data_IF_437001896068
#
_entry.id   IF_437001896068
#
_cell.length_a   1.000
_cell.length_b   1.000
_cell.length_c   1.000
_cell.angle_alpha   90.00
_cell.angle_beta   90.00
_cell.angle_gamma   90.00
#
_symmetry.space_group_name_H-M   'P 1'
#
loop_
_entity.id
_entity.type
_entity.pdbx_description
1 polymer ?
#
# COMPACT_ATOMS: atom_id res chain seq x y z
N UNK A 1 7.45 11.31 -5.53
CA UNK A 1 6.80 12.38 -6.47
C UNK A 1 6.76 13.89 -6.24
N UNK A 2 7.09 14.02 -4.65
CA UNK A 2 7.02 15.56 -3.92
C UNK A 2 8.60 16.15 -5.13
N UNK A 3 9.64 15.60 -4.67
CA UNK A 3 10.73 15.98 -4.79
C UNK A 3 11.35 16.01 -6.24
N UNK A 4 10.84 15.15 -7.51
CA UNK A 4 10.79 15.32 -8.97
C UNK A 4 9.71 14.59 -9.43
N UNK A 5 8.93 15.23 -9.55
CA UNK A 5 7.15 15.01 -10.08
C UNK A 5 7.78 15.29 -11.56
N UNK A 6 8.39 16.15 -12.37
CA UNK A 6 9.07 16.57 -13.63
C UNK A 6 9.85 15.03 -14.19
N UNK A 7 9.99 13.88 -13.60
CA UNK A 7 10.16 12.94 -14.01
C UNK A 7 9.67 11.58 -14.14
N UNK A 8 8.56 11.85 -13.74
CA UNK A 8 7.39 10.81 -13.17
C UNK A 8 6.19 11.31 -14.34
N UNK A 9 5.99 10.21 -15.85
CA UNK A 9 4.99 10.48 -16.48
C UNK A 9 3.46 10.08 -15.66
N UNK A 10 3.73 8.77 -14.93
CA UNK A 10 2.43 8.18 -14.08
C UNK A 10 2.76 7.46 -12.83
N UNK A 11 1.97 7.89 -11.70
CA UNK A 11 2.83 6.83 -10.86
C UNK A 11 1.12 5.62 -10.68
N UNK A 12 1.86 4.80 -10.45
CA UNK A 12 0.76 3.19 -10.36
C UNK A 12 0.89 3.22 -8.91
N UNK A 13 -0.22 3.14 -7.79
CA UNK A 13 -0.38 2.37 -6.65
C UNK A 13 -1.41 1.05 -6.96
N UNK A 14 -0.84 0.07 -6.17
CA UNK A 14 -1.43 -1.48 -6.77
C UNK A 14 -1.97 -1.60 -5.44
N UNK A 15 -2.86 -1.56 -4.79
CA UNK A 15 -3.39 -2.01 -3.62
C UNK A 15 -2.88 -1.47 -2.83
N UNK A 16 -2.40 -0.64 -2.59
CA UNK A 16 -1.30 0.74 -1.63
C UNK A 16 -1.82 1.23 -1.28
N UNK A 17 -1.06 2.13 0.00
CA UNK A 17 -1.55 3.14 0.56
C UNK A 17 -0.77 4.50 -0.56
N UNK A 18 -1.90 4.95 -0.84
CA UNK A 18 -2.40 6.58 -1.54
C UNK A 18 -2.55 7.80 -0.28
N UNK A 19 -1.56 8.49 -0.31
CA UNK A 19 -1.16 9.56 0.27
C UNK A 19 -2.28 10.79 -0.33
N UNK A 20 -2.66 11.63 0.13
CA UNK A 20 -2.79 13.11 -0.48
C UNK A 20 -2.35 14.36 0.00
N UNK A 21 -2.81 15.03 -0.77
CA UNK A 21 -2.22 16.95 -0.69
C UNK A 21 -2.53 17.93 0.38
N UNK A 22 -3.41 17.43 1.12
CA UNK A 22 -4.33 17.92 1.95
C UNK A 22 -3.96 17.57 3.58
N UNK A 23 -3.71 16.20 3.78
CA UNK A 23 -3.59 16.47 4.82
C UNK A 23 -1.43 15.88 4.97
N UNK A 24 -1.48 15.26 6.37
CA UNK A 24 -0.33 14.93 6.59
C UNK A 24 0.11 13.64 6.09
N UNK A 25 1.54 13.34 5.59
CA UNK A 25 1.92 11.78 5.04
C UNK A 25 1.29 10.90 5.54
N UNK A 26 1.00 10.63 7.15
CA UNK A 26 0.78 9.67 7.91
C UNK A 26 -1.08 9.19 7.84
N UNK A 27 -1.78 10.39 7.03
CA UNK A 27 -3.07 10.46 7.64
C UNK A 27 -3.78 8.98 6.72
N UNK A 28 -3.33 8.69 6.09
CA UNK A 28 -3.79 7.52 5.10
C UNK A 28 -3.93 6.17 6.20
N UNK A 29 -1.99 6.15 6.77
CA UNK A 29 -2.14 4.87 7.58
C UNK A 29 -2.54 5.07 8.91
N UNK A 30 -3.22 6.64 9.55
CA UNK A 30 -4.16 6.84 10.65
C UNK A 30 -5.37 6.16 10.59
N UNK A 31 -5.66 6.32 9.49
CA UNK A 31 -6.97 6.07 8.77
C UNK A 31 -6.91 4.70 9.05
N UNK A 32 -6.04 3.99 8.46
CA UNK A 32 -5.89 2.31 8.34
C UNK A 32 -6.09 1.81 9.46
N UNK A 33 -5.01 2.07 10.48
CA UNK A 33 -4.79 1.49 12.02
C UNK A 33 -6.32 1.71 12.06
N UNK A 34 -6.49 2.92 12.52
CA UNK A 34 -7.96 3.06 13.17
C UNK A 34 -9.26 2.55 12.88
N UNK A 35 -9.45 2.17 11.74
CA UNK A 35 -10.43 1.20 10.74
C UNK A 35 -10.40 -0.62 10.95
N UNK A 36 -9.00 -0.74 11.58
CA UNK A 36 -8.17 -2.02 11.67
C UNK A 36 -8.70 -2.76 12.92
N UNK A 37 -9.24 -3.78 13.15
CA UNK A 37 -9.42 -4.22 14.31
C UNK A 37 -7.99 -5.21 15.11
N UNK A 38 -7.60 -4.70 15.96
CA UNK A 38 -6.86 -5.89 17.07
C UNK A 38 -6.38 -7.20 16.08
N UNK A 39 -7.42 -7.57 15.63
CA UNK A 39 -7.68 -9.13 15.84
C UNK A 39 -7.35 -9.54 14.07
N UNK A 40 -7.52 -8.87 13.36
CA UNK A 40 -6.87 -8.21 11.71
C UNK A 40 -5.66 -8.72 11.45
N UNK A 41 -4.23 -8.39 12.44
CA UNK A 41 -3.70 -8.34 12.93
C UNK A 41 -3.01 -9.70 12.97
N UNK A 42 -3.97 -10.44 13.31
CA UNK A 42 -3.47 -12.09 13.60
C UNK A 42 -2.03 -11.70 14.49
N UNK A 43 -1.01 -13.17 13.71
CA UNK A 43 0.21 -13.36 14.71
C UNK A 43 1.59 -11.86 14.53
N UNK A 44 0.98 -11.10 13.87
CA UNK A 44 1.88 -9.89 13.32
C UNK A 44 2.33 -9.55 14.66
N UNK A 45 3.85 -9.25 15.03
CA UNK A 45 4.60 -8.71 16.24
C UNK A 45 4.61 -6.81 15.46
N UNK A 46 4.40 -6.02 16.64
CA UNK A 46 4.58 -4.84 16.71
C UNK A 46 5.46 -4.85 17.88
N UNK A 47 6.82 -3.90 17.64
CA UNK A 47 7.86 -3.95 19.26
C UNK A 47 8.11 -2.33 18.77
N UNK A 48 8.60 -1.77 19.93
CA UNK A 48 8.87 -0.65 19.84
C UNK A 48 10.52 -0.87 20.10
N UNK A 49 11.57 -0.09 18.93
CA UNK A 49 12.59 0.60 18.49
C UNK A 49 13.25 1.98 19.05
N UNK A 50 14.32 2.11 18.43
CA UNK A 50 15.17 2.95 18.83
C UNK A 50 14.93 3.74 20.15
N UNK A 51 15.18 5.05 20.70
CA UNK A 51 15.31 5.94 21.46
C UNK A 51 13.52 5.81 22.58
N UNK A 52 13.60 5.94 23.86
CA UNK A 52 12.14 5.84 24.08
C UNK A 52 11.11 7.08 23.54
N UNK A 53 11.87 8.36 23.23
CA UNK A 53 11.46 9.59 23.19
C UNK A 53 11.37 9.99 21.88
N UNK A 54 11.65 8.94 20.71
CA UNK A 54 10.93 8.73 19.42
C UNK A 54 9.89 7.58 19.13
N UNK A 55 9.76 7.14 20.02
CA UNK A 55 8.38 6.12 19.80
C UNK A 55 8.12 4.66 19.08
N UNK A 56 9.35 4.90 18.43
CA UNK A 56 9.63 4.12 17.27
C UNK A 56 8.81 2.74 16.89
N UNK A 57 7.81 2.53 16.15
CA UNK A 57 7.20 0.91 16.19
C UNK A 57 7.71 0.28 14.92
N UNK A 58 8.42 -0.93 15.29
CA UNK A 58 8.53 -1.84 14.50
C UNK A 58 7.32 -2.56 13.92
N UNK A 59 7.27 -3.39 12.31
CA UNK A 59 5.99 -4.09 12.47
C UNK A 59 6.59 -5.84 11.28
N UNK A 60 6.38 -6.77 12.34
CA UNK A 60 6.63 -7.55 11.60
C UNK A 60 5.55 -8.92 11.15
N UNK A 61 5.29 -9.43 10.28
CA UNK A 61 4.01 -10.26 9.71
C UNK A 61 4.34 -11.17 10.14
N UNK A 62 4.10 -11.52 11.21
CA UNK A 62 3.73 -13.46 11.63
C UNK A 62 2.64 -14.46 10.08
N UNK A 63 3.54 -15.92 10.05
CA UNK A 63 3.23 -16.64 8.91
C UNK A 63 1.66 -16.79 8.62
N UNK A 64 1.14 -16.42 10.10
CA UNK A 64 -0.79 -16.62 9.30
C UNK A 64 -1.39 -15.31 8.99
N UNK A 65 -0.43 -14.28 9.35
CA UNK A 65 -1.04 -13.23 8.29
C UNK A 65 -0.50 -13.29 6.84
N UNK A 66 0.62 -13.27 6.66
CA UNK A 66 1.05 -13.73 5.36
C UNK A 66 0.33 -14.78 4.92
N UNK A 67 0.05 -16.01 5.43
CA UNK A 67 -0.76 -17.02 4.40
C UNK A 67 -2.19 -16.67 4.42
N UNK A 68 -2.68 -15.69 5.77
CA UNK A 68 -4.82 -15.37 5.77
C UNK A 68 -4.77 -14.01 5.07
N UNK A 69 -3.73 -13.34 4.85
CA UNK A 69 -4.48 -11.85 4.49
C UNK A 69 -3.60 -11.65 3.59
N UNK A 70 -1.99 -12.14 2.98
CA UNK A 70 -1.29 -11.16 2.12
C UNK A 70 -1.73 -12.52 0.87
N UNK A 71 -1.45 -13.66 1.00
CA UNK A 71 -0.91 -14.34 0.02
C UNK A 71 -2.26 -15.25 -0.08
N UNK A 72 -3.25 -14.98 -0.03
CA UNK A 72 -4.56 -16.13 0.29
C UNK A 72 -5.00 -16.81 -0.89
N UNK A 73 -4.91 -16.23 -1.99
CA UNK A 73 -4.66 -16.98 -3.46
C UNK A 73 -3.34 -17.01 -4.18
N UNK A 74 -2.03 -16.95 -3.69
CA UNK A 74 -0.74 -17.22 -3.96
C UNK A 74 -0.64 -18.85 -4.18
N UNK A 75 0.28 -19.25 -4.69
CA UNK A 75 0.89 -20.72 -4.59
C UNK A 75 1.39 -20.96 -3.46
N UNK A 76 1.61 -22.13 -2.86
CA UNK A 76 2.21 -22.19 -1.17
C UNK A 76 3.91 -22.66 -1.55
N UNK A 77 4.17 -21.94 -2.69
CA UNK A 77 5.54 -22.12 -3.34
C UNK A 77 6.15 -20.12 -2.85
N UNK A 78 5.22 -19.55 -3.00
CA UNK A 78 5.24 -18.20 -2.97
C UNK A 78 5.18 -17.70 -1.73
N UNK A 79 4.45 -18.27 -0.79
CA UNK A 79 4.11 -18.07 0.50
C UNK A 79 5.51 -18.93 1.35
N UNK A 80 5.94 -19.63 0.81
CA UNK A 80 7.30 -20.37 1.55
C UNK A 80 8.32 -19.53 0.89
N UNK A 81 8.08 -19.17 -0.18
CA UNK A 81 9.52 -18.29 -0.26
C UNK A 81 9.24 -16.77 0.84
N UNK A 82 7.99 -16.12 0.76
CA UNK A 82 7.61 -15.18 1.38
C UNK A 82 8.14 -15.16 2.73
N UNK A 83 7.93 -16.12 3.60
CA UNK A 83 8.32 -16.88 5.13
C UNK A 83 9.70 -17.01 5.24
N UNK A 84 10.65 -16.91 3.91
CA UNK A 84 11.98 -17.34 4.04
C UNK A 84 12.63 -15.71 4.06
N UNK A 85 11.61 -14.83 3.61
CA UNK A 85 12.49 -13.13 2.84
C UNK A 85 11.56 -12.02 3.99
N UNK A 86 10.90 -12.51 3.99
CA UNK A 86 9.67 -11.30 5.16
C UNK A 86 11.07 -10.81 6.17
N UNK A 87 10.75 -9.32 6.75
CA UNK A 87 11.68 -9.10 7.50
C UNK A 87 11.06 -7.73 8.28
N UNK A 88 11.55 -7.37 9.08
CA UNK A 88 10.19 -6.45 10.03
C UNK A 88 10.97 -4.95 9.15
N UNK A 89 9.69 -4.27 9.56
CA UNK A 89 9.42 -2.51 8.97
C UNK A 89 8.94 -1.76 9.77
N UNK A 90 8.38 -0.92 9.19
CA UNK A 90 7.57 0.03 10.41
C UNK A 90 6.95 0.91 9.21
N UNK A 91 5.64 1.59 10.05
CA UNK A 91 4.64 1.72 9.52
C UNK A 91 5.36 3.92 9.29
N UNK A 92 6.22 3.81 10.21
CA UNK A 92 6.96 5.39 10.36
C UNK A 92 5.86 6.34 10.90
N UNK A 93 4.72 5.89 11.32
CA UNK A 93 3.69 7.02 11.26
C UNK A 93 4.22 8.07 12.17
N UNK A 94 5.06 8.10 13.53
CA UNK A 94 5.32 9.11 14.29
C UNK A 94 6.83 9.84 13.31
N UNK A 95 6.98 9.73 12.64
CA UNK A 95 7.97 10.99 11.54
C UNK A 95 7.12 11.42 10.68
N UNK A 96 6.01 10.36 9.65
CA UNK A 96 4.89 10.77 8.91
C UNK A 96 4.09 11.69 9.39
N UNK A 97 4.19 11.59 10.70
CA UNK A 97 2.79 12.77 11.31
C UNK A 97 3.35 13.99 11.77
N UNK A 98 4.82 14.09 11.43
CA UNK A 98 5.78 15.39 11.60
C UNK A 98 5.78 16.09 10.37
N UNK A 99 5.74 15.33 9.38
CA UNK A 99 6.10 16.05 7.89
C UNK A 99 5.01 17.22 7.77
N UNK A 100 5.24 18.05 6.54
CA UNK A 100 4.36 18.76 5.53
C UNK A 100 3.83 18.02 5.45
N UNK A 101 2.54 17.95 4.78
CA UNK A 101 2.04 17.92 3.55
C UNK A 101 2.61 18.31 2.92
N UNK A 102 2.40 17.17 1.64
CA UNK A 102 2.80 17.01 0.05
C UNK A 102 2.04 18.18 -0.52
N UNK A 103 2.63 18.47 -1.88
CA UNK A 103 2.27 19.78 -2.55
C UNK A 103 1.84 19.58 -3.79
N UNK A 104 0.53 20.56 -4.21
CA UNK A 104 -0.14 20.74 -5.25
C UNK A 104 1.12 20.78 -6.33
N UNK A 105 2.20 21.09 -6.44
CA UNK A 105 3.03 21.31 -7.34
C UNK A 105 4.02 20.20 -7.30
N UNK A 106 4.27 19.75 -6.27
CA UNK A 106 4.87 18.13 -6.30
C UNK A 106 4.15 16.85 -6.38
N UNK A 107 3.84 16.36 -5.25
CA UNK A 107 2.99 15.19 -5.57
C UNK A 107 1.67 15.41 -6.06
N UNK A 108 1.12 16.65 -6.21
CA UNK A 108 -0.08 16.73 -6.53
C UNK A 108 -0.44 16.57 -7.96
N UNK A 109 0.76 17.16 -8.85
CA UNK A 109 0.55 17.39 -10.54
C UNK A 109 0.96 15.97 -11.00
N UNK A 110 1.75 14.98 -10.84
CA UNK A 110 1.86 13.68 -11.18
C UNK A 110 0.53 13.03 -11.44
N UNK A 111 0.40 12.56 -12.43
CA UNK A 111 -1.05 12.13 -12.68
C UNK A 111 -1.15 10.52 -11.99
N UNK A 112 -1.88 9.84 -11.39
CA UNK A 112 -1.79 9.19 -10.11
C UNK A 112 -2.85 7.86 -10.59
N UNK A 113 -2.69 6.64 -11.35
CA UNK A 113 -3.62 5.42 -11.61
C UNK A 113 -3.41 4.57 -10.01
N UNK A 114 -4.87 3.88 -9.55
CA UNK A 114 -4.87 2.74 -8.59
C UNK A 114 -5.48 1.99 -9.27
N UNK A 115 -4.50 0.74 -8.67
CA UNK A 115 -5.02 -0.69 -9.00
C UNK A 115 -5.53 -1.44 -8.03
N UNK A 116 -7.03 -1.51 -8.19
CA UNK A 116 -7.30 -2.61 -7.11
C UNK A 116 -7.58 -3.62 -7.10
N UNK A 117 -7.11 -4.45 -5.74
CA UNK A 117 -7.29 -5.79 -5.73
C UNK A 117 -8.59 -6.37 -5.01
N UNK A 118 -9.60 -7.04 -5.45
CA UNK A 118 -10.50 -7.02 -5.16
C UNK A 118 -10.96 -7.94 -4.03
N UNK A 119 -10.07 -9.23 -4.26
CA UNK A 119 -9.75 -10.58 -2.51
C UNK A 119 -8.78 -10.17 -2.00
N UNK A 120 -8.49 -8.13 -2.03
CA UNK A 120 -7.36 -8.54 -0.94
C UNK A 120 -8.11 -8.25 0.34
N UNK A 121 -6.84 -8.67 1.30
CA UNK A 121 -7.36 -9.18 2.58
C UNK A 121 -6.70 -8.27 4.08
N UNK A 122 -5.66 -7.81 3.38
CA UNK A 122 -4.72 -7.01 4.24
C UNK A 122 -5.25 -5.56 3.66
N UNK A 123 -5.22 -4.89 2.64
CA UNK A 123 -6.01 -3.74 2.24
C UNK A 123 -7.30 -3.61 1.63
N UNK A 124 -8.14 -3.63 2.31
CA UNK A 124 -9.98 -4.01 2.34
C UNK A 124 -10.19 -3.18 0.92
N UNK A 125 -11.12 -3.74 0.26
CA UNK A 125 -11.80 -3.14 -0.87
C UNK A 125 -11.97 -1.45 -0.56
N UNK A 126 -12.73 -1.68 0.35
CA UNK A 126 -13.43 -0.55 0.73
C UNK A 126 -12.56 0.95 1.00
N UNK A 127 -11.59 0.29 1.76
CA UNK A 127 -10.31 1.26 2.20
C UNK A 127 -9.71 1.39 0.52
N UNK A 128 -9.39 0.35 -0.19
CA UNK A 128 -9.01 1.12 -1.71
C UNK A 128 -9.93 2.15 -2.06
N UNK A 129 -11.24 1.47 -2.03
CA UNK A 129 -12.17 2.89 -2.95
C UNK A 129 -12.35 4.21 -1.72
N UNK A 130 -12.31 3.94 -0.18
CA UNK A 130 -12.26 5.33 0.33
C UNK A 130 -10.70 6.30 -0.06
N UNK A 131 -9.79 5.45 -0.31
CA UNK A 131 -8.64 6.19 -0.56
C UNK A 131 -8.57 7.07 -1.61
N UNK A 132 -9.56 5.98 -2.99
CA UNK A 132 -9.47 6.87 -4.24
C UNK A 132 -10.60 7.54 -4.23
N UNK A 133 -11.43 7.76 -3.44
CA UNK A 133 -12.12 9.15 -3.38
C UNK A 133 -11.86 10.38 -2.55
N UNK A 134 -10.83 10.05 -1.32
CA UNK A 134 -10.38 10.75 -0.91
C UNK A 134 -9.18 11.71 -1.10
N UNK A 135 -8.11 11.00 -2.09
CA UNK A 135 -6.82 11.25 -2.54
C UNK A 135 -7.28 11.80 -3.87
N UNK A 136 -8.01 10.82 -4.72
CA UNK A 136 -8.30 11.69 -5.92
C UNK A 136 -7.35 10.72 -7.19
N UNK A 137 -7.66 9.99 -8.01
CA UNK A 137 -6.46 9.61 -8.69
C UNK A 137 -7.64 9.81 -10.44
N UNK A 138 -6.63 9.50 -11.41
CA UNK A 138 -6.80 9.93 -12.73
C UNK A 138 -7.41 8.44 -13.74
N UNK A 139 -7.04 7.18 -13.38
CA UNK A 139 -7.78 5.91 -13.72
C UNK A 139 -7.90 5.50 -12.61
N UNK A 140 -9.12 4.08 -12.43
CA UNK A 140 -9.05 3.39 -11.99
C UNK A 140 -8.79 1.91 -12.51
N UNK A 141 -8.20 0.74 -12.36
CA UNK A 141 -8.35 -0.24 -13.01
C UNK A 141 -8.68 -1.74 -11.91
N UNK A 142 -9.32 -2.51 -11.51
CA UNK A 142 -9.69 -3.40 -10.95
C UNK A 142 -9.50 -5.35 -11.63
N UNK A 143 -8.35 -5.62 -10.63
CA UNK A 143 -8.38 -6.76 -10.87
C UNK A 143 -9.46 -7.92 -9.66
N UNK A 144 -9.97 -8.75 -10.37
CA UNK A 144 -11.11 -9.26 -9.58
C UNK A 144 -10.65 -10.49 -8.73
N UNK A 145 -9.64 -11.33 -9.03
CA UNK A 145 -8.82 -12.56 -8.46
C UNK A 145 -7.87 -12.30 -8.07
N UNK A 146 -7.45 -11.10 -7.91
CA UNK A 146 -5.83 -10.56 -6.96
C UNK A 146 -6.38 -10.58 -5.56
N UNK A 147 -5.40 -11.39 -4.53
CA UNK A 147 -5.41 -10.83 -3.55
C UNK A 147 -4.06 -9.77 -3.22
N UNK A 148 -3.79 -9.44 -2.13
CA UNK A 148 -2.36 -7.83 -2.12
C UNK A 148 -1.49 -8.42 -2.69
N UNK A 149 -0.66 -9.34 -2.98
CA UNK A 149 0.15 -9.75 -4.14
C UNK A 149 -0.50 -9.98 -5.26
N UNK A 150 -0.65 -9.42 -5.99
CA UNK A 150 -1.34 -9.45 -7.21
C UNK A 150 -0.36 -9.88 -8.24
N UNK A 151 0.80 -9.40 -7.89
CA UNK A 151 2.43 -9.43 -8.78
C UNK A 151 2.19 -11.28 -8.88
N UNK A 152 2.18 -11.50 -7.83
CA UNK A 152 2.39 -13.40 -7.63
C UNK A 152 1.22 -13.85 -8.11
N UNK A 153 -0.19 -13.33 -7.35
CA UNK A 153 -1.20 -14.23 -7.67
C UNK A 153 -1.86 -13.99 -8.77
N UNK A 154 -1.83 -12.55 -9.73
CA UNK A 154 -2.02 -12.15 -10.96
C UNK A 154 -1.39 -11.77 -12.02
N UNK A 155 0.16 -12.56 -11.93
CA UNK A 155 1.04 -11.47 -13.06
C UNK A 155 0.76 -10.84 -14.21
N UNK A 156 -0.34 -11.96 -14.94
CA UNK A 156 -0.07 -11.31 -16.36
C UNK A 156 -1.24 -10.28 -16.15
N UNK A 157 -2.08 -9.93 -15.84
CA UNK A 157 -3.01 -9.24 -16.18
C UNK A 157 -2.54 -8.04 -15.16
N UNK A 158 -1.62 -7.95 -14.45
CA UNK A 158 -1.34 -6.95 -13.91
C UNK A 158 -0.17 -6.21 -14.65
N UNK A 159 0.67 -7.25 -15.41
CA UNK A 159 1.05 -6.69 -16.73
C UNK A 159 0.92 -6.20 -17.77
N UNK A 160 -0.30 -6.71 -18.11
CA UNK A 160 -1.23 -6.09 -19.35
C UNK A 160 -1.45 -4.74 -18.70
N UNK A 161 -2.27 -4.72 -17.58
CA UNK A 161 -2.60 -3.45 -17.13
C UNK A 161 -1.37 -2.49 -16.63
N UNK A 162 -0.48 -2.57 -15.85
CA UNK A 162 0.83 -1.76 -16.48
C UNK A 162 1.38 -1.21 -18.12
N UNK A 163 0.93 -2.09 -19.00
CA UNK A 163 1.64 -1.75 -20.46
C UNK A 163 0.23 -0.63 -20.89
N UNK A 164 -0.73 -1.23 -21.02
CA UNK A 164 -1.88 -0.13 -21.12
C UNK A 164 -1.87 1.53 -20.36
N UNK A 165 -1.32 1.61 -18.96
CA UNK A 165 -1.00 2.15 -18.37
C UNK A 165 0.14 3.10 -19.02
N UNK A 166 1.19 2.14 -19.30
CA UNK A 166 2.31 2.79 -19.63
C UNK A 166 2.63 3.58 -21.20
N UNK A 167 1.20 2.83 -22.09
CA UNK A 167 1.08 3.36 -23.45
C UNK A 167 0.11 4.70 -23.57
N UNK A 168 -0.88 4.43 -22.27
CA UNK A 168 -1.82 5.93 -22.02
C UNK A 168 -1.17 7.48 -21.35
N UNK A 169 -0.23 6.98 -20.84
CA UNK A 169 0.71 8.07 -20.55
C UNK A 169 2.06 8.49 -21.05
N UNK A 170 2.02 7.84 -21.99
CA UNK A 170 4.04 7.80 -22.70
C UNK A 170 3.53 9.02 -23.21
#
# INVERSE_FOLDING_TARGET
MEMYPGKISVAVFLSAFLPDSTHKPSYVLEQYVELTPTEAWLDTEFKPFGDPEDHLTSMFFGPKFLASKLYNLCSPEDLALAKMLVRPSSLFIEDLSKQNPFSEEGFGSVKRVYIMCREDRAILVDFQRWQIENSGVAEVKEIENADHMAMLSTPKELCQFLLEIANNYA
#
